data_IF_391116556787
#
_entry.id   IF_391116556787
#
_cell.length_a   1.000
_cell.length_b   1.000
_cell.length_c   1.000
_cell.angle_alpha   90.00
_cell.angle_beta   90.00
_cell.angle_gamma   90.00
#
_symmetry.space_group_name_H-M   'P 1'
#
loop_
_entity.id
_entity.type
_entity.pdbx_description
1 polymer ?
#
# COMPACT_ATOMS: atom_id res chain seq x y z
N UNK A 1 0.58 -52.75 -18.82
CA UNK A 1 1.34 -51.73 -18.62
C UNK A 1 0.37 -50.94 -17.41
N UNK A 2 0.89 -50.60 -16.56
CA UNK A 2 -0.01 -49.41 -15.42
C UNK A 2 1.03 -48.67 -15.27
N UNK A 3 1.26 -47.30 -16.07
CA UNK A 3 1.79 -46.56 -15.65
C UNK A 3 1.92 -45.47 -14.20
N UNK A 4 1.99 -46.08 -12.93
CA UNK A 4 1.58 -45.47 -12.11
C UNK A 4 2.33 -44.15 -11.24
N UNK A 5 1.71 -43.07 -10.96
CA UNK A 5 1.97 -42.35 -10.36
C UNK A 5 2.53 -41.27 -10.84
N UNK A 6 2.06 -40.80 -12.15
CA UNK A 6 1.93 -39.07 -12.30
C UNK A 6 1.46 -38.17 -11.12
N UNK A 7 0.22 -38.76 -10.63
CA UNK A 7 -0.63 -38.04 -9.57
C UNK A 7 0.20 -37.95 -8.42
N UNK A 8 1.08 -38.44 -7.54
CA UNK A 8 1.49 -38.25 -6.66
C UNK A 8 2.78 -37.46 -6.51
N UNK A 9 3.26 -37.38 -7.68
CA UNK A 9 4.68 -36.12 -7.49
C UNK A 9 3.86 -34.53 -7.97
N UNK A 10 2.68 -34.73 -8.46
CA UNK A 10 2.35 -33.45 -8.80
C UNK A 10 1.23 -32.81 -8.00
N UNK A 11 1.10 -33.85 -6.92
CA UNK A 11 0.47 -33.47 -5.62
C UNK A 11 1.53 -32.95 -4.50
N UNK A 12 2.99 -33.48 -4.01
CA UNK A 12 3.88 -33.26 -3.63
C UNK A 12 4.29 -31.69 -4.34
N UNK A 13 4.70 -31.50 -5.55
CA UNK A 13 4.60 -30.68 -5.87
C UNK A 13 3.64 -29.42 -6.07
N UNK A 14 3.03 -29.44 -5.56
CA UNK A 14 1.91 -28.70 -5.66
C UNK A 14 1.75 -28.12 -4.31
N UNK A 15 2.19 -29.03 -3.31
CA UNK A 15 2.04 -28.62 -1.85
C UNK A 15 2.85 -27.96 -1.88
N UNK A 16 4.13 -28.16 -1.83
CA UNK A 16 5.59 -27.14 -2.19
C UNK A 16 5.39 -25.75 -2.07
N UNK A 17 4.31 -25.71 -3.35
CA UNK A 17 4.40 -24.14 -3.92
C UNK A 17 2.92 -23.45 -3.24
N UNK A 18 2.63 -23.71 -2.18
CA UNK A 18 1.50 -22.96 -1.53
C UNK A 18 1.82 -21.64 -0.64
N UNK A 19 1.46 -20.70 -1.35
CA UNK A 19 1.05 -19.27 -0.57
C UNK A 19 0.27 -19.41 0.39
N UNK A 20 0.04 -18.72 0.87
CA UNK A 20 -1.05 -18.22 1.79
C UNK A 20 -1.06 -16.49 1.95
N UNK A 21 -2.35 -16.12 1.38
CA UNK A 21 -2.66 -14.71 1.00
C UNK A 21 -3.58 -14.57 2.54
N UNK A 22 -3.08 -13.02 2.87
CA UNK A 22 -4.00 -12.26 4.30
C UNK A 22 -4.80 -10.58 3.81
N UNK A 23 -5.57 -10.66 3.11
CA UNK A 23 -6.18 -9.38 3.13
C UNK A 23 -6.87 -8.51 4.21
N UNK A 24 -6.15 -7.68 4.82
CA UNK A 24 -6.22 -6.97 5.77
C UNK A 24 -6.94 -5.56 5.29
N UNK A 25 -7.93 -4.83 6.46
CA UNK A 25 -8.59 -3.68 5.75
C UNK A 25 -9.31 -3.01 7.43
N UNK A 26 -8.88 -1.27 6.84
CA UNK A 26 -10.09 -0.54 8.34
C UNK A 26 -9.04 1.06 7.76
N UNK A 27 -9.62 1.46 8.96
CA UNK A 27 -9.84 2.67 8.77
C UNK A 27 -8.10 3.40 9.20
N UNK A 28 -7.45 4.28 8.25
CA UNK A 28 -6.22 5.14 8.64
C UNK A 28 -6.19 5.08 9.66
N UNK A 29 -5.47 5.40 11.39
CA UNK A 29 -4.87 6.15 12.07
C UNK A 29 -3.66 6.65 12.14
N UNK A 30 -3.05 7.21 13.05
CA UNK A 30 -2.12 7.51 13.06
C UNK A 30 -1.25 6.74 14.29
N UNK A 31 -0.94 5.21 13.68
CA UNK A 31 -0.39 4.80 14.75
C UNK A 31 0.94 3.50 14.50
N UNK A 32 1.74 3.10 14.96
CA UNK A 32 2.75 1.86 14.22
C UNK A 32 2.56 1.03 13.66
N UNK A 33 1.24 0.23 13.67
CA UNK A 33 0.72 -0.61 13.21
C UNK A 33 0.97 -0.12 11.55
N UNK A 34 0.39 0.75 10.81
CA UNK A 34 -0.13 0.87 9.77
C UNK A 34 1.68 1.76 9.02
N UNK A 35 2.00 2.45 10.23
CA UNK A 35 3.34 2.42 9.65
C UNK A 35 4.62 1.08 9.47
N UNK A 36 4.38 0.16 9.93
CA UNK A 36 5.08 -1.04 10.00
C UNK A 36 4.56 -1.74 8.51
N UNK A 37 3.46 -1.99 7.94
CA UNK A 37 2.34 -2.19 6.68
C UNK A 37 3.60 -1.38 5.85
N UNK A 38 3.90 -0.26 6.07
CA UNK A 38 3.83 0.51 4.60
C UNK A 38 5.65 0.31 5.11
N UNK A 39 6.53 0.40 6.09
CA UNK A 39 7.78 0.07 5.77
C UNK A 39 8.00 -1.03 5.23
N UNK A 40 7.55 -2.39 5.67
CA UNK A 40 7.40 -3.61 4.81
C UNK A 40 7.24 -3.26 3.08
N UNK A 41 6.04 -2.89 2.94
CA UNK A 41 5.98 -2.72 1.17
C UNK A 41 6.94 -1.93 0.60
N UNK A 42 7.50 -0.94 1.31
CA UNK A 42 8.82 -0.17 0.56
C UNK A 42 10.08 -0.80 0.84
N UNK A 43 10.01 -2.08 1.63
CA UNK A 43 10.87 -2.41 1.81
C UNK A 43 12.18 -1.93 2.83
N UNK A 44 11.81 -0.81 3.45
CA UNK A 44 12.67 -0.29 4.05
C UNK A 44 13.26 -0.77 5.72
N UNK A 45 14.63 -0.79 5.28
CA UNK A 45 15.35 -1.91 6.33
C UNK A 45 15.44 -0.88 7.86
N UNK A 46 15.40 0.50 7.33
CA UNK A 46 15.84 1.04 8.69
C UNK A 46 15.18 1.14 9.93
N UNK A 47 15.67 0.91 10.56
CA UNK A 47 15.10 1.03 12.20
C UNK A 47 14.76 2.33 12.60
N UNK A 48 15.77 3.30 12.68
CA UNK A 48 15.99 4.34 13.16
C UNK A 48 14.42 5.60 12.33
N UNK A 49 14.02 6.67 12.73
CA UNK A 49 13.04 7.31 12.75
C UNK A 49 13.68 7.38 11.15
N UNK A 50 13.65 7.14 9.76
CA UNK A 50 14.22 7.47 8.65
C UNK A 50 14.18 9.33 8.08
N UNK A 51 15.80 9.44 8.45
CA UNK A 51 16.26 10.79 8.35
C UNK A 51 15.67 11.08 6.56
N UNK A 52 14.79 10.77 6.17
CA UNK A 52 14.28 10.77 5.10
C UNK A 52 14.15 12.78 4.91
N UNK A 53 14.57 13.03 3.38
CA UNK A 53 14.41 14.36 3.48
C UNK A 53 12.83 14.62 3.01
N UNK A 54 12.31 16.05 4.14
CA UNK A 54 10.89 16.13 3.90
C UNK A 54 10.42 16.56 2.63
N UNK A 55 9.54 16.41 1.87
CA UNK A 55 9.31 16.55 -0.03
C UNK A 55 8.69 17.95 0.98
N UNK A 56 8.60 18.50 -0.07
CA UNK A 56 8.11 20.01 -0.14
C UNK A 56 6.92 20.34 1.00
N UNK A 57 6.17 20.44 1.40
CA UNK A 57 5.25 20.42 2.53
C UNK A 57 4.15 19.71 3.79
N UNK A 58 5.56 18.56 3.60
CA UNK A 58 5.46 18.07 4.93
C UNK A 58 6.71 18.30 6.08
N UNK A 59 5.84 18.24 7.26
CA UNK A 59 7.20 18.16 8.53
C UNK A 59 7.96 17.60 8.84
N UNK A 60 9.66 18.08 9.56
CA UNK A 60 10.61 17.20 9.92
C UNK A 60 10.39 15.79 10.55
N UNK A 61 9.41 15.98 11.21
CA UNK A 61 8.82 14.53 12.29
C UNK A 61 7.92 13.99 11.21
N UNK A 62 7.87 14.04 10.11
CA UNK A 62 7.17 13.00 9.01
C UNK A 62 7.82 12.06 8.49
N UNK A 63 7.34 10.65 8.60
CA UNK A 63 8.39 9.56 8.21
C UNK A 63 8.06 9.16 6.36
N UNK A 64 8.68 9.16 5.96
CA UNK A 64 8.79 9.22 4.39
C UNK A 64 9.22 7.63 4.06
N UNK A 65 8.33 6.89 3.81
CA UNK A 65 8.88 5.49 3.00
C UNK A 65 8.70 5.97 1.52
N UNK A 66 10.29 5.18 0.93
CA UNK A 66 10.46 5.58 -0.24
C UNK A 66 10.83 3.99 -0.94
N UNK A 67 11.29 3.75 -2.14
CA UNK A 67 11.47 2.24 -2.70
C UNK A 67 13.41 2.30 -2.11
N UNK A 68 13.45 0.94 -1.16
CA UNK A 68 14.10 0.71 -0.79
C UNK A 68 15.27 -0.12 -2.37
N UNK A 69 16.57 0.36 -2.61
CA UNK A 69 17.22 -0.19 -2.90
C UNK A 69 17.63 -2.14 -3.20
N UNK A 70 17.15 -2.31 -1.78
CA UNK A 70 17.59 -3.89 -1.54
C UNK A 70 16.61 -5.15 -1.84
N UNK A 71 16.88 -5.65 -2.29
CA UNK A 71 16.28 -6.68 -2.57
C UNK A 71 15.49 -7.61 -1.72
N UNK A 72 15.76 -7.77 -0.29
CA UNK A 72 15.39 -8.50 0.65
C UNK A 72 14.44 -7.80 1.42
N UNK A 73 13.46 -8.62 1.42
CA UNK A 73 12.36 -8.32 2.11
C UNK A 73 12.35 -8.52 3.47
N UNK A 74 11.96 -7.56 4.32
CA UNK A 74 11.63 -7.59 5.75
C UNK A 74 10.67 -8.45 6.13
N UNK A 75 10.23 -9.48 6.96
CA UNK A 75 9.27 -10.44 7.16
C UNK A 75 8.68 -9.91 8.60
N UNK A 76 7.14 -9.96 8.54
CA UNK A 76 6.06 -9.62 9.41
C UNK A 76 5.77 -11.11 10.04
N UNK A 77 5.34 -11.00 11.04
CA UNK A 77 4.28 -12.43 11.44
C UNK A 77 2.88 -11.62 11.98
N UNK A 78 2.42 -12.55 11.73
CA UNK A 78 0.98 -11.84 11.80
C UNK A 78 0.55 -13.01 12.36
N UNK A 79 -0.54 -12.15 13.55
CA UNK A 79 -1.45 -13.44 15.04
C UNK A 79 -2.56 -12.76 14.83
N UNK A 80 -3.69 -13.84 14.45
CA UNK A 80 -4.87 -13.57 14.50
C UNK A 80 -5.66 -14.41 15.69
N UNK A 81 -5.87 -13.08 17.23
CA UNK A 81 -6.23 -14.04 18.09
C UNK A 81 -7.68 -13.72 18.27
N UNK A 82 -8.43 -14.93 18.58
CA UNK A 82 -9.77 -14.92 18.98
C UNK A 82 -10.12 -14.03 20.34
N UNK A 83 -11.54 -13.38 20.49
CA UNK A 83 -11.34 -13.13 21.99
C UNK A 83 -11.74 -13.82 22.83
N UNK A 84 -11.87 -15.06 22.73
CA UNK A 84 -12.26 -16.11 23.51
C UNK A 84 -10.64 -16.86 23.50
N UNK A 85 -9.58 -16.62 23.93
CA UNK A 85 -8.28 -17.58 24.25
C UNK A 85 -8.54 -18.78 25.02
N UNK A 86 -9.61 -19.03 25.85
CA UNK A 86 -9.89 -19.70 26.38
C UNK A 86 -9.73 -21.52 26.34
N UNK A 87 -11.38 -21.30 24.80
CA UNK A 87 -12.02 -22.45 24.27
C UNK A 87 -11.10 -22.41 22.26
N UNK A 88 -10.64 -21.03 22.24
CA UNK A 88 -10.10 -21.02 20.42
C UNK A 88 -8.89 -20.38 20.67
N UNK A 89 -8.33 -21.21 19.64
CA UNK A 89 -6.84 -20.83 19.27
C UNK A 89 -6.91 -20.14 18.34
N UNK A 90 -5.44 -19.58 18.40
CA UNK A 90 -5.06 -17.90 17.66
C UNK A 90 -4.58 -18.99 15.91
N UNK A 91 -4.73 -17.91 15.14
CA UNK A 91 -3.86 -18.42 13.59
C UNK A 91 -2.86 -17.61 14.04
N UNK A 92 -1.41 -18.06 13.69
CA UNK A 92 0.08 -17.36 13.50
C UNK A 92 0.56 -17.75 11.80
N UNK A 93 0.73 -16.92 11.56
CA UNK A 93 1.09 -16.38 9.89
C UNK A 93 2.66 -15.70 10.10
N UNK A 94 3.69 -16.92 9.96
CA UNK A 94 5.01 -16.42 9.60
C UNK A 94 5.66 -16.02 8.38
N UNK A 95 6.56 -14.88 8.06
CA UNK A 95 7.33 -14.57 6.99
C UNK A 95 6.47 -13.95 6.39
N UNK A 96 5.70 -13.14 6.34
CA UNK A 96 4.63 -12.27 5.49
C UNK A 96 5.66 -11.49 5.44
N UNK A 97 5.14 -10.79 4.31
CA UNK A 97 5.49 -9.93 3.13
C UNK A 97 4.33 -9.09 2.54
N UNK A 98 4.21 -7.35 2.77
CA UNK A 98 3.16 -7.24 2.25
C UNK A 98 3.51 -6.67 0.80
N UNK A 99 2.44 -7.72 -0.38
CA UNK A 99 2.58 -7.14 -1.24
C UNK A 99 1.68 -6.29 -2.41
N UNK A 100 0.39 -5.78 -1.46
CA UNK A 100 -0.18 -4.36 -1.92
C UNK A 100 -0.57 -4.06 -0.81
N UNK A 101 -0.77 -2.40 -0.96
CA UNK A 101 -0.85 -1.79 0.04
C UNK A 101 -1.70 -0.57 -0.60
N UNK A 102 -2.91 -0.19 0.22
CA UNK A 102 -3.39 1.24 -0.92
C UNK A 102 -4.42 2.01 0.36
N UNK A 103 -4.44 3.35 0.09
CA UNK A 103 -5.07 3.81 0.94
C UNK A 103 -6.01 4.96 0.13
N UNK A 104 -7.12 5.00 0.66
CA UNK A 104 -8.23 5.98 -0.40
C UNK A 104 -8.71 6.79 0.58
N UNK A 105 -9.69 7.85 -0.07
CA UNK A 105 -10.59 8.53 0.73
C UNK A 105 -11.69 9.01 -0.18
N UNK A 106 -12.46 9.16 0.08
CA UNK A 106 -13.96 10.35 -0.64
C UNK A 106 -14.76 10.60 0.40
N UNK A 107 -14.89 12.29 -0.14
CA UNK A 107 -15.74 13.33 0.16
C UNK A 107 -16.99 13.00 0.82
N UNK A 108 -17.62 11.80 -0.35
CA UNK A 108 -18.85 11.66 -0.53
C UNK A 108 -19.37 10.28 0.32
N UNK A 109 -18.32 9.61 1.19
CA UNK A 109 -18.59 8.19 1.55
C UNK A 109 -18.06 8.27 3.21
N UNK A 110 -18.43 7.55 4.08
CA UNK A 110 -18.12 7.14 5.17
C UNK A 110 -17.38 8.30 6.38
N UNK A 111 -18.15 9.37 6.03
CA UNK A 111 -17.64 10.61 6.85
C UNK A 111 -16.15 11.55 6.44
N UNK A 112 -15.62 11.17 5.14
CA UNK A 112 -14.60 11.32 4.37
C UNK A 112 -13.20 11.16 5.00
N UNK A 113 -13.51 9.84 6.10
CA UNK A 113 -12.37 9.02 6.55
C UNK A 113 -11.28 8.73 5.51
N UNK A 114 -10.19 8.46 5.85
CA UNK A 114 -9.28 7.71 5.12
C UNK A 114 -9.11 6.08 5.38
N UNK A 115 -9.23 5.29 4.59
CA UNK A 115 -9.42 4.05 4.49
C UNK A 115 -8.04 3.24 4.27
N UNK A 116 -7.26 2.01 4.68
CA UNK A 116 -6.64 1.37 4.06
C UNK A 116 -6.78 -0.09 3.51
N UNK A 117 -6.41 -0.57 3.06
CA UNK A 117 -6.44 -2.25 2.42
C UNK A 117 -4.71 -2.62 2.43
N UNK A 118 -4.40 -3.60 3.02
CA UNK A 118 -3.16 -4.45 2.44
C UNK A 118 -3.49 -5.55 2.04
N UNK A 119 -2.36 -6.43 1.28
CA UNK A 119 -2.47 -7.86 0.78
C UNK A 119 -1.11 -8.17 1.35
N UNK A 120 -0.91 -9.39 2.46
CA UNK A 120 0.17 -10.22 2.76
C UNK A 120 0.48 -11.68 2.04
N UNK A 121 1.53 -12.14 1.85
CA UNK A 121 2.06 -13.15 1.80
C UNK A 121 2.74 -13.69 2.53
N UNK A 122 2.46 -15.18 2.25
CA UNK A 122 3.72 -16.02 2.86
C UNK A 122 3.64 -17.30 2.10
N UNK A 123 4.91 -17.60 2.18
CA UNK A 123 5.60 -19.11 1.89
C UNK A 123 5.79 -20.11 2.86
N UNK A 124 5.31 -19.51 4.22
CA UNK A 124 5.66 -20.17 5.15
C UNK A 124 4.04 -21.07 5.99
N UNK A 125 4.14 -22.56 6.39
CA UNK A 125 3.21 -23.24 7.04
C UNK A 125 2.65 -22.44 8.09
N UNK A 126 0.96 -21.93 8.09
CA UNK A 126 0.89 -21.23 9.22
C UNK A 126 0.38 -22.45 10.46
N UNK A 127 0.60 -21.85 11.58
CA UNK A 127 -0.15 -22.04 12.56
C UNK A 127 -1.10 -21.97 12.99
N UNK A 128 -2.42 -22.78 12.71
CA UNK A 128 -3.37 -22.86 12.73
C UNK A 128 -3.84 -22.97 14.47
N UNK A 129 -3.08 -23.34 15.23
CA UNK A 129 -3.88 -23.61 16.68
C UNK A 129 -2.59 -22.75 17.77
N UNK A 130 -2.23 -21.66 17.24
CA UNK A 130 -1.40 -21.01 17.96
C UNK A 130 -1.62 -21.15 18.92
N UNK A 131 -0.94 -20.64 20.30
CA UNK A 131 -1.63 -20.89 21.32
C UNK A 131 -0.46 -18.98 21.58
N UNK A 132 0.28 -18.07 20.91
CA UNK A 132 1.08 -17.08 20.86
C UNK A 132 -0.12 -16.11 21.57
N UNK A 133 0.17 -15.32 22.46
CA UNK A 133 -0.21 -13.99 23.23
C UNK A 133 0.48 -12.77 23.03
N UNK A 134 0.39 -12.24 21.82
CA UNK A 134 1.47 -10.87 22.08
C UNK A 134 0.79 -9.99 22.59
N UNK A 135 1.44 -9.28 23.15
CA UNK A 135 1.80 -7.93 23.95
C UNK A 135 0.63 -7.13 22.98
N UNK A 136 -0.48 -6.88 23.42
CA UNK A 136 -1.36 -5.86 22.65
C UNK A 136 -0.95 -4.16 22.89
N UNK A 137 -0.45 -3.40 22.57
CA UNK A 137 -0.43 -2.44 22.25
C UNK A 137 -1.30 -1.65 22.32
N UNK A 138 -1.97 -0.69 23.59
CA UNK A 138 -3.43 -0.18 22.95
C UNK A 138 -3.41 1.03 22.08
N UNK A 139 -4.40 1.45 21.65
CA UNK A 139 -4.28 2.36 20.57
C UNK A 139 -4.16 4.02 21.11
N UNK A 140 -2.78 4.26 20.64
CA UNK A 140 -3.01 5.79 21.57
C UNK A 140 -3.25 6.80 21.19
N UNK A 141 -3.97 6.57 19.73
CA UNK A 141 -4.59 8.10 19.09
C UNK A 141 -5.85 7.02 18.58
N UNK A 142 -7.27 7.66 18.83
CA UNK A 142 -8.56 7.19 18.48
C UNK A 142 -8.89 8.36 17.13
N UNK A 143 -7.68 9.37 17.06
CA UNK A 143 -8.68 10.75 16.04
C UNK A 143 -8.24 9.74 14.89
N UNK A 144 -9.47 9.85 13.81
CA UNK A 144 -9.43 9.82 12.54
C UNK A 144 -9.05 11.01 11.83
N UNK A 145 -8.25 10.76 10.95
CA UNK A 145 -7.79 11.87 9.96
C UNK A 145 -9.01 12.23 8.93
N UNK A 146 -9.59 13.40 8.27
CA UNK A 146 -10.56 13.11 7.49
C UNK A 146 -9.81 14.06 6.12
N UNK A 147 -10.32 13.78 4.94
CA UNK A 147 -9.67 14.42 3.59
C UNK A 147 -10.69 15.98 3.82
N UNK A 148 -11.04 16.09 4.28
CA UNK A 148 -11.91 17.21 4.36
C UNK A 148 -10.81 18.39 4.95
N UNK A 149 -9.32 17.67 5.70
CA UNK A 149 -8.33 18.19 6.22
C UNK A 149 -7.49 18.29 5.42
N UNK A 150 -7.30 17.96 4.22
CA UNK A 150 -6.16 17.94 3.17
C UNK A 150 -5.74 19.23 2.67
N UNK A 151 -4.62 19.61 2.50
CA UNK A 151 -3.84 20.69 1.93
C UNK A 151 -2.99 20.51 1.34
N UNK A 152 -2.14 21.56 0.41
CA UNK A 152 -2.06 21.02 -0.58
C UNK A 152 -1.26 20.29 -1.50
N UNK A 153 -2.88 20.60 -2.40
CA UNK A 153 -3.24 19.21 -3.04
C UNK A 153 -2.98 19.70 -4.55
N UNK A 154 -1.97 18.96 -5.05
CA UNK A 154 -2.01 19.19 -6.43
C UNK A 154 -2.52 18.02 -7.45
N UNK A 155 -2.01 18.28 -8.94
CA UNK A 155 -2.04 17.01 -9.89
C UNK A 155 -1.68 18.35 -10.60
N UNK A 156 -0.52 17.20 -11.67
CA UNK A 156 0.68 18.12 -12.23
C UNK A 156 1.01 19.41 -12.18
N UNK A 157 1.50 19.61 -10.99
CA UNK A 157 1.97 20.96 -10.55
C UNK A 157 0.91 21.74 -10.06
N UNK A 158 -0.79 21.73 -10.41
CA UNK A 158 -1.37 22.36 -10.62
C UNK A 158 -2.35 22.27 -9.26
N UNK A 159 -2.94 23.33 -8.53
CA UNK A 159 -3.62 22.99 -7.51
C UNK A 159 -4.68 22.70 -7.50
N UNK A 160 -5.58 21.84 -7.01
CA UNK A 160 -6.79 21.25 -7.82
C UNK A 160 -7.90 20.97 -6.59
N UNK A 161 -9.18 21.47 -6.52
CA UNK A 161 -10.17 20.80 -5.79
C UNK A 161 -10.17 18.59 -5.78
N UNK A 162 -10.10 18.44 -4.83
CA UNK A 162 -9.92 16.87 -4.74
C UNK A 162 -11.25 16.14 -4.22
N UNK A 163 -12.05 15.56 -4.88
CA UNK A 163 -13.44 14.81 -4.68
C UNK A 163 -13.03 13.67 -3.80
N UNK A 164 -11.91 12.29 -4.38
CA UNK A 164 -11.30 11.34 -4.07
C UNK A 164 -9.87 11.14 -4.62
N UNK A 165 -9.87 9.91 -3.92
CA UNK A 165 -8.63 9.55 -4.27
C UNK A 165 -7.87 8.21 -3.65
N UNK A 166 -7.55 7.44 -4.46
CA UNK A 166 -6.93 6.23 -4.07
C UNK A 166 -5.54 5.89 -4.97
N UNK A 167 -4.62 5.51 -3.76
CA UNK A 167 -3.21 5.20 -4.26
C UNK A 167 -2.56 3.95 -3.64
N UNK A 168 -2.41 3.24 -4.68
CA UNK A 168 -2.00 1.89 -4.54
C UNK A 168 -0.31 1.71 -4.54
N UNK A 169 0.07 0.98 -3.89
CA UNK A 169 1.72 0.65 -4.00
C UNK A 169 1.47 -1.07 -4.28
N UNK A 170 2.33 -1.48 -5.03
CA UNK A 170 2.20 -2.85 -5.69
C UNK A 170 3.82 -2.87 -5.70
N UNK A 171 4.30 -4.43 -4.66
CA UNK A 171 5.71 -4.79 -4.42
C UNK A 171 5.34 -6.42 -4.60
N UNK A 172 5.48 -7.07 -5.83
CA UNK A 172 5.00 -8.63 -5.69
C UNK A 172 6.38 -9.01 -5.09
N UNK A 173 6.11 -9.99 -4.27
CA UNK A 173 7.18 -10.83 -3.83
C UNK A 173 7.01 -12.31 -4.47
N UNK A 174 8.59 -12.66 -4.28
CA UNK A 174 8.91 -14.15 -4.69
C UNK A 174 9.45 -15.01 -3.60
N UNK A 175 8.86 -16.28 -3.56
CA UNK A 175 9.23 -17.29 -2.50
C UNK A 175 10.40 -18.36 -3.07
N UNK A 176 11.35 -18.29 -2.30
CA UNK A 176 12.43 -19.71 -3.04
C UNK A 176 13.12 -20.22 -2.12
N UNK A 177 13.46 -21.57 -2.35
CA UNK A 177 14.02 -22.61 -1.55
C UNK A 177 12.71 -23.11 -0.88
N UNK A 178 13.46 -24.36 -0.22
CA UNK A 178 12.67 -25.27 0.22
C UNK A 178 13.35 -25.87 1.66
N UNK A 179 12.75 -25.07 2.80
CA UNK A 179 12.97 -25.77 4.05
C UNK A 179 11.50 -26.69 5.08
N UNK A 180 11.84 -27.24 5.83
CA UNK A 180 10.46 -28.30 6.12
C UNK A 180 9.74 -27.34 6.97
N UNK A 181 9.72 -25.86 7.24
CA UNK A 181 8.64 -24.86 7.26
C UNK A 181 8.46 -24.37 6.23
N UNK A 182 8.57 -24.19 5.52
CA UNK A 182 8.19 -23.44 3.84
C UNK A 182 9.35 -23.08 3.20
N UNK A 183 9.54 -21.77 2.93
CA UNK A 183 10.30 -21.36 2.02
C UNK A 183 11.71 -20.87 2.35
N UNK A 184 12.82 -20.54 2.19
CA UNK A 184 13.89 -20.28 2.94
C UNK A 184 14.42 -18.66 2.43
N UNK A 185 13.70 -18.48 1.33
CA UNK A 185 14.27 -17.12 0.66
C UNK A 185 12.89 -16.19 0.12
N UNK A 186 12.73 -14.90 0.90
CA UNK A 186 11.50 -13.79 0.27
C UNK A 186 11.94 -13.15 -0.40
N UNK A 187 12.11 -12.76 -1.75
CA UNK A 187 12.50 -11.32 -2.38
C UNK A 187 11.70 -10.46 -3.31
N UNK A 188 11.58 -9.35 -3.66
CA UNK A 188 11.13 -8.62 -4.52
C UNK A 188 11.06 -9.30 -6.10
N UNK A 189 9.67 -9.35 -6.40
CA UNK A 189 10.14 -9.85 -8.04
C UNK A 189 10.23 -9.00 -8.97
N UNK A 190 9.49 -7.89 -8.84
CA UNK A 190 9.54 -6.61 -9.64
C UNK A 190 9.82 -5.50 -9.10
N UNK A 191 10.04 -4.55 -9.96
CA UNK A 191 10.11 -2.62 -9.58
C UNK A 191 8.62 -2.82 -8.95
N UNK A 192 9.06 -1.66 -7.68
CA UNK A 192 7.86 -1.46 -6.93
C UNK A 192 6.92 -0.61 -8.03
N UNK A 193 5.32 -0.46 -8.02
CA UNK A 193 4.52 0.46 -8.82
C UNK A 193 4.04 1.21 -7.75
N UNK A 194 3.83 2.50 -8.19
CA UNK A 194 2.59 3.39 -7.59
C UNK A 194 1.53 3.98 -8.77
N UNK A 195 0.42 3.74 -7.82
CA UNK A 195 -0.40 4.27 -9.23
C UNK A 195 -1.30 4.84 -7.64
N UNK A 196 -2.07 5.90 -8.76
CA UNK A 196 -3.02 6.48 -7.92
C UNK A 196 -3.69 7.19 -8.95
N UNK A 197 -5.37 6.64 -7.99
CA UNK A 197 -6.56 7.02 -9.15
C UNK A 197 -7.14 8.08 -8.43
N UNK A 198 -7.46 9.36 -9.26
CA UNK A 198 -8.26 10.79 -8.06
C UNK A 198 -9.02 11.33 -9.05
N UNK A 199 -10.50 11.90 -8.47
CA UNK A 199 -11.64 13.05 -8.83
C UNK A 199 -11.40 14.01 -8.52
N UNK A 200 -10.99 15.03 -9.31
CA UNK A 200 -10.87 16.38 -8.93
C UNK A 200 -11.76 17.32 -9.97
N UNK A 201 -12.32 18.42 -8.94
CA UNK A 201 -13.47 19.44 -10.05
C UNK A 201 -12.52 20.23 -11.19
N UNK A 202 -13.53 19.77 -12.51
CA UNK A 202 -13.16 20.71 -13.24
C UNK A 202 -13.32 22.09 -13.17
N UNK A 203 -12.30 23.11 -12.91
CA UNK A 203 -12.36 24.47 -13.40
C UNK A 203 -11.12 25.51 -13.80
N UNK A 204 -11.08 26.61 -13.51
CA UNK A 204 -10.05 27.10 -14.50
C UNK A 204 -8.56 26.12 -13.83
N UNK A 205 -8.62 25.72 -12.85
CA UNK A 205 -6.60 25.21 -12.45
C UNK A 205 -6.68 23.92 -13.37
N UNK A 206 -7.84 23.32 -13.49
CA UNK A 206 -7.98 21.73 -13.80
C UNK A 206 -8.29 21.78 -15.29
N UNK A 207 -8.70 22.58 -15.84
CA UNK A 207 -8.63 22.79 -17.54
C UNK A 207 -7.75 22.27 -18.46
N UNK A 208 -7.08 22.94 -18.10
CA UNK A 208 -5.45 22.12 -18.97
C UNK A 208 -4.82 21.07 -18.88
N UNK A 209 -5.77 20.66 -17.24
CA UNK A 209 -5.02 18.53 -17.49
C UNK A 209 -5.41 17.87 -18.52
N UNK A 210 -6.35 17.96 -19.42
CA UNK A 210 -6.61 16.95 -20.55
C UNK A 210 -5.48 17.31 -21.98
N UNK A 211 -5.38 19.11 -22.03
CA UNK A 211 -4.36 19.49 -23.22
C UNK A 211 -3.38 18.79 -22.65
N UNK A 212 -2.32 18.71 -21.05
CA UNK A 212 -1.70 18.64 -20.87
C UNK A 212 -1.22 16.92 -20.44
N UNK A 213 -2.19 16.10 -20.90
CA UNK A 213 -2.42 14.71 -21.11
C UNK A 213 -2.07 14.30 -22.63
N UNK A 214 -2.99 14.78 -23.29
CA UNK A 214 -2.76 14.53 -25.19
C UNK A 214 -1.26 15.23 -25.42
N UNK A 215 -0.69 15.99 -24.76
CA UNK A 215 0.26 16.01 -25.43
C UNK A 215 1.60 16.01 -24.60
N UNK A 216 1.76 15.40 -23.44
CA UNK A 216 2.27 14.37 -22.31
C UNK A 216 3.48 13.68 -23.56
N UNK A 217 4.54 13.71 -23.26
CA UNK A 217 6.21 13.82 -24.12
C UNK A 217 6.81 12.81 -23.28
N UNK A 218 7.13 12.81 -21.81
CA UNK A 218 7.73 11.99 -20.86
C UNK A 218 7.21 12.59 -19.37
N UNK A 219 7.35 11.94 -18.08
CA UNK A 219 7.34 11.98 -16.86
C UNK A 219 7.07 13.32 -16.77
N UNK A 220 5.89 13.72 -15.72
CA UNK A 220 6.03 14.90 -15.26
C UNK A 220 7.12 14.99 -13.94
N UNK A 221 7.77 15.57 -13.60
CA UNK A 221 9.39 15.41 -12.84
C UNK A 221 8.91 16.32 -11.35
N UNK A 222 7.53 17.17 -11.17
CA UNK A 222 7.77 17.77 -10.08
C UNK A 222 5.73 18.28 -9.67
N UNK A 223 5.81 17.65 -8.65
CA UNK A 223 4.69 17.24 -7.95
C UNK A 223 3.18 16.90 -9.13
N UNK A 224 3.93 15.49 -9.70
CA UNK A 224 2.57 14.96 -10.52
C UNK A 224 1.35 14.66 -9.65
N UNK A 225 1.53 14.36 -8.10
CA UNK A 225 0.27 13.97 -7.58
C UNK A 225 1.57 14.52 -5.85
N UNK A 226 0.42 15.60 -5.23
CA UNK A 226 0.34 15.65 -4.07
C UNK A 226 -0.57 16.00 -3.54
N UNK A 227 -0.55 15.20 -2.11
CA UNK A 227 -1.94 15.56 -0.94
C UNK A 227 -1.24 15.19 0.41
N UNK A 228 -1.64 16.53 1.82
CA UNK A 228 -1.03 16.62 3.05
C UNK A 228 -1.83 16.42 3.92
N UNK A 229 -1.87 15.77 4.76
CA UNK A 229 -3.18 16.07 5.76
C UNK A 229 -2.87 16.47 7.08
N UNK A 230 -2.94 17.78 7.72
CA UNK A 230 -2.14 18.53 8.78
C UNK A 230 -1.11 18.23 9.13
N UNK A 231 -0.16 17.95 8.05
CA UNK A 231 1.27 16.95 8.35
C UNK A 231 1.50 15.22 9.18
N UNK A 232 0.40 15.03 8.89
CA UNK A 232 0.42 13.71 9.67
C UNK A 232 0.26 12.33 8.45
N UNK A 233 0.03 12.56 7.74
CA UNK A 233 -0.19 11.51 6.17
C UNK A 233 0.27 12.74 4.83
N UNK A 234 0.90 12.07 4.20
CA UNK A 234 1.15 12.63 3.03
C UNK A 234 0.90 11.93 1.32
N UNK A 235 1.22 12.18 0.61
CA UNK A 235 1.34 11.38 -0.71
C UNK A 235 2.25 12.45 -1.52
N UNK A 236 3.44 11.97 -1.93
CA UNK A 236 4.12 12.53 -2.83
C UNK A 236 4.46 11.99 -3.72
N UNK A 237 4.52 12.64 -4.96
CA UNK A 237 4.79 11.76 -6.31
C UNK A 237 5.34 12.52 -7.26
N UNK A 238 6.52 12.78 -7.39
CA UNK A 238 7.39 13.36 -8.23
C UNK A 238 7.79 13.39 -9.50
N UNK A 239 8.12 12.11 -9.97
CA UNK A 239 7.58 11.48 -10.95
C UNK A 239 6.65 10.55 -11.36
N UNK A 240 6.11 10.86 -12.46
CA UNK A 240 4.91 9.90 -13.10
C UNK A 240 4.53 10.49 -14.15
N UNK A 241 3.96 9.41 -15.01
CA UNK A 241 3.00 9.28 -16.23
C UNK A 241 2.20 8.93 -16.01
N UNK A 242 1.12 10.17 -16.54
CA UNK A 242 -0.33 9.93 -16.54
C UNK A 242 -1.00 9.10 -17.29
N UNK A 243 -2.00 8.05 -17.24
CA UNK A 243 -2.50 7.25 -17.91
C UNK A 243 -3.69 6.95 -18.55
N UNK A 244 -4.56 8.43 -17.30
CA UNK A 244 -5.95 8.41 -18.13
C UNK A 244 -6.21 10.09 -17.66
N UNK A 245 -6.52 10.81 -18.18
CA UNK A 245 -7.26 12.03 -17.85
C UNK A 245 -8.76 12.08 -18.68
N UNK A 246 -10.16 12.06 -17.78
CA UNK A 246 -11.35 11.95 -18.76
C UNK A 246 -12.26 12.91 -17.60
N UNK A 247 -13.22 13.22 -18.74
CA UNK A 247 -14.22 13.68 -18.03
C UNK A 247 -15.25 12.92 -17.16
N UNK A 248 -15.43 13.24 -16.02
CA UNK A 248 -16.87 12.49 -15.21
C UNK A 248 -18.17 13.10 -15.14
N UNK A 249 -18.94 12.71 -15.41
CA UNK A 249 -20.50 13.18 -15.61
C UNK A 249 -21.14 13.03 -14.25
N UNK A 250 -21.54 14.10 -13.68
CA UNK A 250 -22.64 14.09 -12.59
C UNK A 250 -22.92 15.98 -12.60
N UNK A 251 -23.59 16.16 -10.65
CA UNK A 251 -24.30 17.32 -10.96
C UNK A 251 -23.27 18.50 -10.88
N UNK A 252 -21.49 18.01 -10.75
CA UNK A 252 -20.92 18.61 -10.71
C UNK A 252 -19.96 18.34 -12.11
N UNK A 253 -19.25 19.03 -12.77
CA UNK A 253 -18.14 18.33 -13.57
C UNK A 253 -16.83 18.15 -13.20
N UNK A 254 -16.94 16.98 -13.19
CA UNK A 254 -15.08 16.57 -12.67
C UNK A 254 -14.29 15.89 -13.78
N UNK A 255 -13.21 15.34 -13.31
CA UNK A 255 -12.08 15.12 -13.98
C UNK A 255 -11.98 13.89 -12.81
N UNK A 256 -11.59 12.73 -13.79
CA UNK A 256 -10.84 11.53 -13.29
C UNK A 256 -9.45 11.02 -13.54
N UNK A 257 -8.56 11.35 -13.15
CA UNK A 257 -7.28 11.39 -13.45
C UNK A 257 -6.71 9.98 -13.01
N UNK A 258 -6.09 9.43 -13.85
CA UNK A 258 -5.27 7.94 -13.48
C UNK A 258 -4.01 8.34 -13.62
N UNK A 259 -2.94 7.99 -12.55
CA UNK A 259 -1.47 8.16 -12.67
C UNK A 259 -0.36 6.83 -12.31
N UNK A 260 0.66 6.64 -12.62
CA UNK A 260 1.30 6.00 -12.86
C UNK A 260 3.11 6.36 -12.06
N UNK A 261 4.12 5.69 -10.99
CA UNK A 261 4.83 6.46 -10.69
C UNK A 261 5.93 5.76 -12.10
N UNK A 262 6.91 6.15 -12.37
CA UNK A 262 8.05 6.11 -12.77
C UNK A 262 9.22 6.31 -12.45
N UNK A 263 10.04 5.04 -11.97
CA UNK A 263 11.63 5.21 -11.57
C UNK A 263 12.22 6.03 -12.35
N UNK A 264 13.19 6.98 -11.68
CA UNK A 264 14.70 7.39 -12.74
C UNK A 264 15.73 6.53 -12.65
#
# INVERSE_FOLDING_TARGET
DRSPSRGLGDVYKRQVLRTTELSLSGTLHNDAGHLLLLKNICNDTDTADPGLSVATGFTAASQVYGAAVANNASSLTVVIQPSDVTHQRGLEFFGCVVTNFSISADMGTDGCRYKWSATLQTGQKPDLNSTATPTITAYENTTHSLMSGATGLKVMNNDVTMNSFSCTIDNPAVFSGVLSSGYEVVSRAAEMAVTVDTQVKYDNNTKTLITAYDTQTGPITSNAFKMVNNAKYGIAIDNAVYTNVAYSEGDIMMLDISLKSVDD
#
